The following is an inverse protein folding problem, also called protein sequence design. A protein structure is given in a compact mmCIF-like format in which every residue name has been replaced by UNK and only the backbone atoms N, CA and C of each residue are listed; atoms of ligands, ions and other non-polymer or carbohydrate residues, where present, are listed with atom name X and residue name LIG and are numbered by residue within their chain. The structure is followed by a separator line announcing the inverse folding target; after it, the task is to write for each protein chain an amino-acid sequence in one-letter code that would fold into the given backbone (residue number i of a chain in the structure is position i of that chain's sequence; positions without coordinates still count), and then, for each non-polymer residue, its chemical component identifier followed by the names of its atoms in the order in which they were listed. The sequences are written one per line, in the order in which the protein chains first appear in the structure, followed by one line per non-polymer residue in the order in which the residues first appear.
data_IF_551241161297
#
_entry.id   IF_551241161297
#
_cell.length_a   1.000
_cell.length_b   1.000
_cell.length_c   1.000
_cell.angle_alpha   90.00
_cell.angle_beta   90.00
_cell.angle_gamma   90.00
#
_symmetry.space_group_name_H-M   'P 1'
#
loop_
_entity.id
_entity.type
_entity.pdbx_description
1 polymer ?
#
# COMPACT_ATOMS: atom_id res chain seq x y z
N UNK A 1 16.60 -63.76 36.98
CA UNK A 1 14.91 -64.39 36.54
C UNK A 1 14.67 -62.67 36.11
N UNK A 2 13.82 -62.42 35.34
CA UNK A 2 13.34 -61.06 34.88
C UNK A 2 12.14 -61.23 35.37
N UNK A 3 11.64 -60.75 35.92
CA UNK A 3 9.79 -60.76 35.94
C UNK A 3 9.11 -60.13 34.84
N UNK A 4 8.67 -61.39 34.27
CA UNK A 4 7.74 -60.32 32.79
C UNK A 4 5.93 -60.08 33.60
N UNK A 5 6.20 -58.93 33.05
CA UNK A 5 4.97 -58.10 32.49
C UNK A 5 3.59 -59.11 32.92
N UNK A 6 2.45 -59.24 33.70
CA UNK A 6 1.15 -59.82 33.60
C UNK A 6 0.28 -58.86 32.95
N UNK A 7 -0.60 -59.88 32.27
CA UNK A 7 -1.52 -59.22 31.49
C UNK A 7 -2.34 -57.83 32.62
N UNK A 8 -2.65 -57.78 33.84
CA UNK A 8 -3.02 -56.95 34.77
C UNK A 8 -1.85 -55.98 34.70
N UNK A 9 -0.45 -55.90 34.50
CA UNK A 9 0.59 -54.68 34.61
C UNK A 9 -0.36 -53.83 33.07
N UNK A 10 -0.38 -54.48 31.91
CA UNK A 10 -0.68 -54.34 30.67
C UNK A 10 -2.24 -53.36 30.97
N UNK A 11 -2.95 -53.83 31.86
CA UNK A 11 -4.58 -53.21 31.34
C UNK A 11 -4.56 -52.07 32.58
N UNK A 12 -3.79 -52.06 33.62
CA UNK A 12 -3.53 -50.78 34.52
C UNK A 12 -2.45 -49.53 34.02
N UNK A 13 -1.65 -49.91 32.73
CA UNK A 13 -1.08 -48.91 31.88
C UNK A 13 -2.06 -48.56 31.22
N UNK A 14 -2.48 -49.32 30.18
CA UNK A 14 -3.73 -48.98 29.71
C UNK A 14 -4.59 -47.68 30.14
N UNK A 15 -5.30 -48.31 31.15
CA UNK A 15 -6.30 -47.13 31.98
C UNK A 15 -5.73 -45.81 32.62
N UNK A 16 -4.21 -46.29 32.66
CA UNK A 16 -3.49 -44.77 33.23
C UNK A 16 -3.09 -43.83 31.88
N UNK A 17 -2.80 -44.71 30.96
CA UNK A 17 -2.64 -43.65 29.16
C UNK A 17 -3.97 -43.03 28.72
N UNK A 18 -5.30 -43.76 29.12
CA UNK A 18 -6.34 -43.31 28.50
C UNK A 18 -6.92 -42.08 29.81
N UNK A 19 -6.47 -41.99 30.83
CA UNK A 19 -6.60 -40.99 31.97
C UNK A 19 -5.59 -39.67 31.61
N UNK A 20 -4.58 -40.31 31.52
CA UNK A 20 -3.24 -39.15 31.05
C UNK A 20 -4.48 -38.63 29.77
N UNK A 21 -4.80 -39.29 28.75
CA UNK A 21 -5.07 -38.58 27.34
C UNK A 21 -6.45 -38.10 27.44
N UNK A 22 -7.48 -38.14 28.87
CA UNK A 22 -8.34 -37.30 29.07
C UNK A 22 -8.34 -36.20 30.35
N UNK A 23 -7.07 -35.99 29.99
CA UNK A 23 -6.58 -34.81 30.58
C UNK A 23 -6.01 -33.99 30.14
N UNK A 24 -5.53 -33.95 28.87
CA UNK A 24 -5.41 -33.10 28.12
C UNK A 24 -6.54 -32.70 27.24
N UNK A 25 -6.73 -31.32 27.52
CA UNK A 25 -7.76 -30.71 26.75
C UNK A 25 -7.86 -31.40 25.18
N UNK A 26 -9.37 -31.73 24.18
CA UNK A 26 -9.08 -31.69 23.11
C UNK A 26 -7.97 -30.39 22.41
N UNK A 27 -7.27 -31.15 21.72
CA UNK A 27 -7.11 -30.16 20.62
C UNK A 27 -7.59 -29.07 20.22
N UNK A 28 -7.35 -27.83 20.78
CA UNK A 28 -7.65 -26.68 20.44
C UNK A 28 -7.41 -26.45 19.34
N UNK A 29 -8.62 -25.82 18.42
CA UNK A 29 -8.19 -26.15 17.21
C UNK A 29 -7.79 -24.86 17.23
N UNK A 30 -6.53 -24.69 16.49
CA UNK A 30 -5.80 -23.59 16.53
C UNK A 30 -6.10 -22.70 15.25
N UNK A 31 -6.52 -21.22 15.52
CA UNK A 31 -7.52 -20.39 15.08
C UNK A 31 -6.36 -19.72 14.06
N UNK A 32 -6.53 -20.40 12.74
CA UNK A 32 -6.71 -19.61 11.52
C UNK A 32 -5.28 -18.71 11.03
N UNK A 33 -4.45 -18.37 11.65
CA UNK A 33 -3.31 -17.49 12.00
C UNK A 33 -2.49 -18.12 10.50
N UNK A 34 -2.02 -19.33 10.26
CA UNK A 34 -1.71 -20.31 9.39
C UNK A 34 -2.09 -19.96 7.57
N UNK A 35 -3.51 -20.08 7.83
CA UNK A 35 -4.04 -19.70 6.44
C UNK A 35 -4.23 -18.84 5.69
N UNK A 36 -4.16 -17.70 6.64
CA UNK A 36 -4.18 -16.69 5.62
C UNK A 36 -2.74 -16.01 5.34
N UNK A 37 -2.04 -15.86 6.24
CA UNK A 37 -0.15 -15.62 5.88
C UNK A 37 -0.04 -16.51 4.24
N UNK A 38 0.16 -18.01 4.84
CA UNK A 38 -0.27 -18.83 3.86
C UNK A 38 -0.02 -18.50 1.94
N UNK A 39 -1.80 -17.99 2.53
CA UNK A 39 -2.46 -17.78 1.24
C UNK A 39 -1.61 -16.12 0.40
N UNK A 40 -1.71 -15.87 1.36
CA UNK A 40 -0.61 -14.37 1.08
C UNK A 40 0.02 -14.23 0.45
N UNK A 41 1.81 -15.26 0.87
CA UNK A 41 2.71 -15.90 0.45
C UNK A 41 2.64 -16.72 -1.05
N UNK A 42 1.43 -17.61 -1.34
CA UNK A 42 0.81 -18.10 -2.90
C UNK A 42 1.16 -16.89 -3.50
N UNK A 43 -0.25 -16.73 -3.01
CA UNK A 43 -0.78 -15.05 -3.96
C UNK A 43 -1.29 -14.26 -3.66
N UNK A 44 -0.25 -13.44 -3.22
CA UNK A 44 -0.69 -12.07 -2.94
C UNK A 44 -1.34 -11.03 -3.55
N UNK A 45 -1.59 -10.95 -4.66
CA UNK A 45 -2.81 -10.16 -5.36
C UNK A 45 -3.92 -10.09 -5.56
N UNK A 46 -4.68 -11.65 -5.06
CA UNK A 46 -5.45 -12.66 -5.25
C UNK A 46 -6.15 -12.25 -3.68
N UNK A 47 -5.49 -12.51 -2.73
CA UNK A 47 -5.77 -12.06 -1.51
C UNK A 47 -5.95 -10.49 -1.62
N UNK A 48 -5.31 -9.76 -1.92
CA UNK A 48 -5.66 -8.46 -1.83
C UNK A 48 -6.98 -8.00 -2.44
N UNK A 49 -7.39 -8.71 -3.87
CA UNK A 49 -8.43 -8.38 -4.92
C UNK A 49 -9.90 -8.32 -3.94
N UNK A 50 -9.68 -9.43 -2.92
CA UNK A 50 -10.87 -10.14 -2.22
C UNK A 50 -11.30 -9.23 -1.19
N UNK A 51 -10.00 -8.33 -0.64
CA UNK A 51 -10.61 -7.55 0.34
C UNK A 51 -10.68 -6.32 -0.15
N UNK A 52 -10.72 -5.88 -1.50
CA UNK A 52 -10.39 -4.69 -1.92
C UNK A 52 -11.22 -4.29 -3.68
N UNK A 53 -12.44 -4.59 -3.45
CA UNK A 53 -13.90 -4.52 -4.33
C UNK A 53 -12.84 -3.29 -5.60
N UNK A 54 -12.18 -2.23 -5.15
CA UNK A 54 -12.21 -1.00 -6.31
C UNK A 54 -10.63 -1.60 -6.82
N UNK A 55 -9.96 -2.73 -6.44
CA UNK A 55 -8.90 -3.10 -7.17
C UNK A 55 -7.74 -1.83 -8.18
N UNK A 56 -7.54 -1.32 -6.99
CA UNK A 56 -6.65 0.38 -7.42
C UNK A 56 -5.24 0.09 -8.12
N UNK A 57 -5.14 0.54 -8.96
CA UNK A 57 -3.77 0.40 -9.73
C UNK A 57 -3.00 1.72 -9.60
N UNK A 58 -1.92 1.74 -9.04
CA UNK A 58 -1.51 3.00 -8.22
C UNK A 58 -0.43 3.80 -10.14
N UNK A 59 -1.23 4.52 -10.06
CA UNK A 59 -0.67 5.26 -11.41
C UNK A 59 -0.02 6.98 -10.85
N UNK A 60 1.31 7.35 -12.21
CA UNK A 60 2.25 8.13 -12.08
C UNK A 60 1.25 9.55 -12.14
N UNK A 61 1.62 10.34 -11.98
CA UNK A 61 0.28 11.65 -12.03
C UNK A 61 -1.23 11.23 -11.64
N UNK A 62 -1.57 10.44 -11.19
CA UNK A 62 -2.59 10.70 -10.69
C UNK A 62 -3.22 10.53 -9.09
N UNK A 63 -3.96 11.26 -8.65
CA UNK A 63 -4.62 11.48 -7.35
C UNK A 63 -4.71 10.27 -6.61
N UNK A 64 -4.42 8.86 -6.83
CA UNK A 64 -5.00 7.36 -6.39
C UNK A 64 -4.12 6.81 -5.24
N UNK A 65 -2.76 8.32 -4.87
CA UNK A 65 -2.18 7.44 -3.88
C UNK A 65 -2.49 7.04 -2.93
N UNK A 66 -3.47 7.77 -1.65
CA UNK A 66 -4.27 8.00 -0.91
C UNK A 66 -5.23 6.41 -0.77
N UNK A 67 -5.72 6.20 -1.99
CA UNK A 67 -6.58 5.51 -1.87
C UNK A 67 -5.83 3.85 -1.94
N UNK A 68 -4.78 3.73 -2.78
CA UNK A 68 -4.07 2.80 -3.29
C UNK A 68 -3.38 2.29 -1.85
N UNK A 69 -2.89 3.34 -1.17
CA UNK A 69 -2.33 2.92 0.08
C UNK A 69 -3.25 2.63 1.15
N UNK A 70 -4.60 3.10 1.31
CA UNK A 70 -5.57 2.36 2.33
C UNK A 70 -5.71 0.98 1.73
N UNK A 71 -6.07 0.25 0.56
CA UNK A 71 -5.67 -1.13 -0.08
C UNK A 71 -4.83 -1.90 0.60
N UNK A 72 -3.91 -1.12 0.50
CA UNK A 72 -2.59 -1.71 0.74
C UNK A 72 -2.01 -1.91 2.44
N UNK A 73 -2.74 -1.28 3.33
CA UNK A 73 -2.37 -0.95 4.46
C UNK A 73 -3.73 -1.92 5.21
N UNK A 74 -5.03 -2.31 4.29
CA UNK A 74 -6.22 -2.85 4.52
C UNK A 74 -5.97 -4.54 4.30
N UNK A 75 -5.32 -4.76 3.39
CA UNK A 75 -4.30 -6.31 3.08
C UNK A 75 -3.37 -6.38 4.34
N UNK A 76 -2.87 -5.92 4.32
CA UNK A 76 -1.18 -5.85 5.21
C UNK A 76 -1.99 -6.25 6.80
N UNK A 77 -2.95 -5.03 7.28
CA UNK A 77 -3.76 -5.50 8.36
C UNK A 77 -3.98 -6.80 8.78
N UNK A 78 -4.69 -7.14 7.49
CA UNK A 78 -5.93 -8.42 7.89
C UNK A 78 -4.72 -9.72 7.96
N UNK A 79 -3.34 -9.45 6.96
CA UNK A 79 -2.56 -10.96 6.64
C UNK A 79 -1.55 -10.72 8.35
N UNK A 80 -1.33 -9.34 8.59
CA UNK A 80 -0.67 -9.45 10.07
C UNK A 80 -1.23 -9.31 11.06
N UNK A 81 -1.87 -8.76 11.16
CA UNK A 81 -3.05 -8.63 12.29
C UNK A 81 -2.45 -7.43 13.38
N UNK A 82 -1.87 -6.01 12.45
CA UNK A 82 -1.27 -5.07 13.06
C UNK A 82 -2.19 -4.29 13.66
N UNK A 83 -2.78 -3.58 14.43
CA UNK A 83 -3.46 -2.70 14.85
C UNK A 83 -3.08 -1.34 14.55
N UNK A 84 -2.49 -0.56 14.07
CA UNK A 84 -1.64 0.53 13.24
C UNK A 84 -1.43 0.65 11.43
N UNK A 85 -1.57 1.53 11.31
CA UNK A 85 -1.26 1.46 9.46
C UNK A 85 0.30 1.25 8.92
N UNK A 86 0.19 0.15 8.59
CA UNK A 86 1.24 -1.07 8.12
C UNK A 86 2.45 -0.13 7.61
N UNK A 87 2.17 1.11 6.54
CA UNK A 87 2.90 1.43 5.80
C UNK A 87 3.34 2.49 6.57
N UNK A 88 3.01 3.34 7.60
CA UNK A 88 3.81 4.02 8.13
C UNK A 88 5.18 4.12 9.05
N UNK A 89 5.16 3.05 9.40
CA UNK A 89 6.58 2.32 9.79
C UNK A 89 7.62 1.53 9.13
N UNK A 90 8.66 1.74 8.96
CA UNK A 90 9.68 0.90 8.01
C UNK A 90 10.19 -0.26 9.17
N UNK A 91 9.62 -0.33 10.19
CA UNK A 91 10.35 -1.58 10.95
C UNK A 91 9.24 -2.58 11.08
N UNK A 92 7.63 -2.43 10.26
CA UNK A 92 6.73 -2.95 9.90
C UNK A 92 7.09 -3.77 8.58
N UNK A 93 8.07 -3.23 7.71
CA UNK A 93 8.81 -4.26 6.74
C UNK A 93 9.80 -4.85 7.27
N UNK A 94 10.92 -4.12 7.55
CA UNK A 94 12.23 -5.00 7.74
C UNK A 94 12.16 -5.83 9.02
N UNK A 95 11.40 -5.81 10.19
CA UNK A 95 11.29 -6.69 11.02
C UNK A 95 10.78 -8.18 10.60
N UNK A 96 10.08 -8.14 9.20
CA UNK A 96 9.33 -9.64 8.37
C UNK A 96 10.38 -10.63 8.18
N UNK A 97 10.32 -11.76 7.99
CA UNK A 97 11.02 -12.51 7.26
C UNK A 97 11.10 -12.55 5.59
N UNK A 98 12.16 -13.06 5.38
CA UNK A 98 12.10 -12.82 3.92
C UNK A 98 11.09 -13.34 3.09
N UNK A 99 10.63 -13.67 3.59
CA UNK A 99 9.67 -14.86 2.31
C UNK A 99 8.17 -13.62 2.48
N UNK A 100 8.29 -13.04 3.87
CA UNK A 100 6.62 -12.08 3.74
C UNK A 100 7.33 -10.86 2.92
N UNK A 101 8.57 -9.95 2.98
CA UNK A 101 9.08 -9.61 2.15
C UNK A 101 8.72 -9.23 0.83
N UNK A 102 9.04 -10.72 0.13
CA UNK A 102 8.97 -10.98 -0.97
C UNK A 102 7.68 -10.81 -0.99
N UNK A 103 6.47 -11.11 -0.42
CA UNK A 103 5.03 -11.09 -0.39
C UNK A 103 4.31 -9.70 -0.95
N UNK A 104 5.17 -8.84 -0.38
CA UNK A 104 4.79 -7.74 0.66
C UNK A 104 4.96 -6.74 -0.93
N UNK A 105 6.92 -7.12 -1.20
CA UNK A 105 6.78 -6.75 -2.95
C UNK A 105 6.41 -7.06 -3.88
N UNK A 106 6.01 -8.59 -4.35
CA UNK A 106 4.98 -8.87 -4.58
C UNK A 106 3.72 -8.14 -5.19
N UNK A 107 3.40 -7.72 -4.02
CA UNK A 107 2.14 -7.04 -3.80
C UNK A 107 2.27 -5.54 -4.18
N UNK A 108 3.09 -4.89 -3.98
CA UNK A 108 3.74 -3.57 -4.53
C UNK A 108 3.80 -3.54 -6.14
N UNK A 109 4.67 -4.35 -6.17
CA UNK A 109 4.77 -4.32 -8.00
C UNK A 109 3.55 -4.90 -9.01
N UNK A 110 2.36 -5.75 -8.55
CA UNK A 110 1.20 -6.15 -9.23
C UNK A 110 0.08 -5.00 -9.14
N UNK A 111 0.11 -4.37 -7.94
CA UNK A 111 -0.78 -2.84 -7.83
C UNK A 111 -0.34 -2.03 -8.53
N UNK A 112 0.51 -1.49 -8.90
CA UNK A 112 0.93 -0.21 -10.04
C UNK A 112 1.09 -0.57 -11.12
N UNK A 113 0.61 0.65 -11.77
CA UNK A 113 0.92 0.91 -13.83
C UNK A 113 2.08 0.66 -13.76
N UNK A 114 2.27 0.08 -15.46
CA UNK A 114 3.56 -0.35 -16.33
C UNK A 114 5.04 0.86 -16.02
N UNK A 115 4.25 1.94 -16.04
CA UNK A 115 5.20 3.30 -15.85
C UNK A 115 5.77 3.46 -14.52
N UNK A 116 5.44 2.73 -13.38
CA UNK A 116 5.95 2.82 -12.05
C UNK A 116 6.59 1.70 -11.58
N UNK A 117 6.27 0.77 -12.71
CA UNK A 117 6.52 -0.98 -12.42
C UNK A 117 8.21 -0.37 -13.09
N UNK A 118 8.55 -0.03 -14.51
CA UNK A 118 9.72 0.20 -15.09
C UNK A 118 10.81 0.66 -14.46
N UNK A 119 9.83 1.75 -13.39
CA UNK A 119 11.15 2.84 -12.48
C UNK A 119 11.58 1.68 -11.50
N UNK A 120 10.31 1.04 -10.86
CA UNK A 120 11.32 0.32 -9.60
C UNK A 120 11.58 -1.23 -9.98
N UNK A 121 11.73 -1.65 -11.05
CA UNK A 121 12.56 -2.33 -11.62
C UNK A 121 13.90 -2.18 -12.09
N UNK A 122 13.72 -0.50 -13.10
CA UNK A 122 15.22 -0.12 -13.31
C UNK A 122 16.28 -0.23 -12.61
N UNK A 123 15.43 0.20 -11.13
CA UNK A 123 16.29 0.48 -9.78
C UNK A 123 16.52 -0.61 -9.06
N UNK A 124 16.64 -1.47 -9.33
CA UNK A 124 17.13 -2.94 -8.83
C UNK A 124 16.67 -3.07 -7.13
N UNK A 125 15.24 -2.64 -7.09
CA UNK A 125 14.68 -2.60 -5.67
C UNK A 125 13.98 -3.69 -5.38
N UNK A 126 14.43 -4.66 -4.56
CA UNK A 126 13.93 -5.67 -4.01
C UNK A 126 13.25 -5.85 -2.66
N UNK A 127 14.02 -4.76 -1.67
CA UNK A 127 13.29 -4.14 -0.30
C UNK A 127 11.97 -3.63 -0.29
N UNK A 128 10.61 -4.39 0.04
CA UNK A 128 9.54 -3.58 -0.34
C UNK A 128 9.41 -2.43 0.71
N UNK A 129 10.13 -2.08 1.65
CA UNK A 129 10.12 -0.05 2.20
C UNK A 129 10.22 0.58 1.23
N UNK A 130 11.49 -0.06 0.27
CA UNK A 130 12.82 1.08 -0.45
C UNK A 130 11.54 0.88 -1.55
N UNK A 131 11.05 0.12 -2.22
CA UNK A 131 9.90 0.53 -3.11
C UNK A 131 8.59 1.21 -2.65
N UNK A 132 7.71 0.60 -1.68
CA UNK A 132 6.83 1.80 -1.31
C UNK A 132 7.26 2.89 -0.85
N UNK A 133 8.08 3.56 -0.25
CA UNK A 133 8.94 4.85 -0.29
C UNK A 133 9.21 5.92 -1.12
N UNK A 134 10.16 4.89 -2.69
CA UNK A 134 10.17 5.55 -3.83
C UNK A 134 8.76 5.68 -4.69
N UNK A 135 7.88 4.59 -4.73
CA UNK A 135 6.17 5.38 -5.07
C UNK A 135 5.89 6.25 -4.70
N UNK A 136 5.79 6.04 -2.75
CA UNK A 136 5.31 7.24 -2.49
C UNK A 136 5.86 9.13 -3.20
N UNK A 137 7.27 8.89 -3.10
CA UNK A 137 8.18 9.81 -3.65
C UNK A 137 7.58 10.42 -4.90
N UNK A 138 7.91 9.14 -5.99
CA UNK A 138 7.49 9.40 -7.18
C UNK A 138 5.68 9.90 -7.74
N UNK A 139 4.96 9.64 -6.51
CA UNK A 139 3.39 10.05 -6.52
C UNK A 139 3.60 11.34 -6.09
N UNK A 140 4.14 11.98 -5.02
CA UNK A 140 4.08 13.39 -4.47
C UNK A 140 4.66 14.30 -6.10
N UNK A 141 6.09 14.01 -6.20
CA UNK A 141 6.83 14.30 -6.91
C UNK A 141 5.73 15.00 -7.99
N UNK A 142 5.23 14.34 -8.39
CA UNK A 142 4.21 13.85 -9.63
C UNK A 142 2.82 14.79 -9.75
N UNK A 143 2.30 14.60 -8.28
CA UNK A 143 1.60 15.52 -7.91
C UNK A 143 1.75 17.16 -7.99
N UNK A 144 3.08 17.15 -7.09
CA UNK A 144 3.55 18.94 -7.16
C UNK A 144 3.58 19.43 -8.23
N UNK A 145 4.39 18.54 -9.35
CA UNK A 145 4.26 18.81 -10.81
C UNK A 145 2.74 19.39 -11.35
N UNK A 146 1.93 18.22 -11.43
CA UNK A 146 0.88 18.29 -11.81
C UNK A 146 0.03 19.85 -11.37
N UNK A 147 0.42 20.14 -9.85
CA UNK A 147 -0.46 21.30 -9.40
C UNK A 147 0.47 22.73 -10.06
N UNK A 148 1.62 22.68 -10.01
CA UNK A 148 2.73 23.76 -10.70
C UNK A 148 2.19 24.16 -12.35
N UNK A 149 1.66 22.52 -12.72
CA UNK A 149 1.41 22.95 -14.54
C UNK A 149 -0.52 23.40 -14.71
N UNK A 150 -0.78 23.06 -13.38
CA UNK A 150 -2.51 23.78 -13.48
C UNK A 150 -2.14 24.81 -13.13
N UNK A 151 -1.55 25.70 -12.23
CA UNK A 151 -1.38 26.95 -11.87
C UNK A 151 -0.78 27.97 -12.97
N UNK A 152 -0.01 27.51 -13.68
CA UNK A 152 0.99 28.04 -14.73
C UNK A 152 -0.03 28.30 -15.77
N UNK A 153 -0.76 27.24 -16.28
CA UNK A 153 -2.06 26.94 -17.21
C UNK A 153 -3.15 28.71 -16.28
N UNK A 154 -3.45 28.68 -15.31
CA UNK A 154 -4.46 29.12 -14.76
C UNK A 154 -3.87 31.03 -14.80
N UNK A 155 -2.75 31.02 -14.47
CA UNK A 155 -2.12 32.25 -14.48
C UNK A 155 -1.79 32.89 -16.19
N UNK A 156 -1.35 32.05 -17.38
CA UNK A 156 -1.64 32.10 -18.87
C UNK A 156 -3.17 32.56 -19.20
N UNK A 157 -4.30 32.04 -18.12
CA UNK A 157 -5.19 32.40 -18.87
C UNK A 157 -5.65 33.70 -18.34
N UNK A 158 -4.89 34.29 -17.06
CA UNK A 158 -5.27 35.42 -16.77
C UNK A 158 -4.39 36.17 -17.06
N UNK A 159 -3.32 36.10 -17.62
CA UNK A 159 -2.50 37.10 -18.58
C UNK A 159 -3.13 37.52 -19.73
N UNK A 160 -3.93 36.75 -20.67
CA UNK A 160 -4.97 37.04 -21.80
C UNK A 160 -5.86 37.57 -21.79
N UNK A 161 -5.66 39.22 -20.94
CA UNK A 161 -6.63 40.00 -20.82
C UNK A 161 -7.07 40.77 -22.01
N UNK A 162 -5.82 40.90 -22.70
CA UNK A 162 -6.09 41.72 -24.27
C UNK A 162 -6.85 41.33 -25.52
N UNK A 163 -7.03 39.98 -25.18
CA UNK A 163 -8.26 38.76 -25.95
C UNK A 163 -9.39 39.32 -25.68
N UNK A 164 -10.25 39.16 -26.86
CA UNK A 164 -11.79 38.87 -26.22
C UNK A 164 -12.03 37.04 -26.23
N UNK A 165 -12.43 37.25 -24.75
CA UNK A 165 -13.07 35.75 -24.42
C UNK A 165 -13.71 34.87 -25.35
N UNK A 166 -12.99 33.73 -25.96
CA UNK A 166 -13.84 32.87 -26.71
C UNK A 166 -14.21 31.86 -26.18
N UNK A 167 -15.07 31.38 -26.48
CA UNK A 167 -15.72 29.78 -25.63
C UNK A 167 -14.96 28.43 -25.50
N UNK A 168 -13.72 28.70 -26.06
CA UNK A 168 -12.38 27.49 -25.93
C UNK A 168 -11.89 28.13 -24.79
N UNK A 169 -11.34 30.00 -24.69
CA UNK A 169 -11.19 30.27 -23.52
C UNK A 169 -12.09 29.67 -22.16
N UNK A 170 -12.82 29.91 -22.25
CA UNK A 170 -13.83 29.71 -21.15
C UNK A 170 -14.18 27.89 -20.92
N UNK A 171 -14.13 27.31 -21.82
CA UNK A 171 -13.89 25.88 -21.63
C UNK A 171 -12.65 25.66 -21.09
N UNK A 172 -11.22 26.28 -21.66
CA UNK A 172 -10.12 25.69 -20.42
C UNK A 172 -10.46 26.15 -19.28
N UNK A 173 -10.88 27.80 -19.02
CA UNK A 173 -10.67 28.31 -17.63
C UNK A 173 -11.92 27.52 -16.55
N UNK A 174 -13.06 27.15 -17.25
CA UNK A 174 -13.52 26.06 -16.41
C UNK A 174 -13.31 24.83 -15.90
N UNK A 175 -12.51 23.99 -16.88
CA UNK A 175 -11.41 22.86 -16.72
C UNK A 175 -10.35 22.98 -16.11
N UNK A 176 -9.51 24.13 -15.76
CA UNK A 176 -8.38 23.97 -14.91
C UNK A 176 -9.40 24.56 -13.58
N UNK A 177 -10.07 25.60 -13.53
CA UNK A 177 -10.76 25.69 -12.02
C UNK A 177 -11.59 24.83 -11.72
N UNK A 178 -11.69 23.37 -12.58
CA UNK A 178 -12.40 22.17 -11.84
C UNK A 178 -11.52 21.72 -11.58
N UNK A 179 -10.64 20.89 -11.86
CA UNK A 179 -9.31 20.42 -11.83
C UNK A 179 -8.47 20.57 -10.56
N UNK A 180 -8.57 22.39 -10.38
CA UNK A 180 -7.93 22.71 -9.48
C UNK A 180 -8.85 22.81 -7.90
N UNK A 181 -10.28 23.00 -8.60
CA UNK A 181 -11.23 22.28 -7.15
C UNK A 181 -11.25 20.60 -6.60
N UNK A 182 -11.30 19.74 -7.47
CA UNK A 182 -11.30 18.70 -7.20
C UNK A 182 -9.52 18.13 -6.28
N UNK A 183 -8.91 18.77 -6.80
CA UNK A 183 -7.20 19.02 -6.36
C UNK A 183 -7.22 19.39 -4.84
N UNK A 184 -8.39 20.36 -4.35
CA UNK A 184 -8.25 21.16 -3.20
C UNK A 184 -7.28 22.17 -3.11
N UNK A 185 -6.79 22.62 -3.71
CA UNK A 185 -5.87 23.81 -3.66
C UNK A 185 -6.77 24.88 -3.18
N UNK A 186 -6.15 25.36 -1.84
CA UNK A 186 -6.28 26.35 -1.53
C UNK A 186 -6.36 27.46 -1.66
N UNK A 187 -5.86 28.90 -1.22
CA UNK A 187 -5.87 30.19 -1.53
C UNK A 187 -4.40 29.90 -1.16
N UNK A 188 -4.22 29.95 0.42
CA UNK A 188 -2.51 29.87 0.64
C UNK A 188 -1.73 28.46 -0.03
N UNK A 189 -1.49 27.76 -0.16
CA UNK A 189 -1.50 26.56 -1.59
C UNK A 189 -1.25 27.53 -3.09
N UNK A 190 -1.98 28.09 -3.41
CA UNK A 190 -2.31 28.51 -4.80
C UNK A 190 -1.31 29.55 -4.91
N UNK A 191 -1.20 30.36 -3.64
CA UNK A 191 -0.13 31.98 -3.50
C UNK A 191 1.41 31.31 -3.38
N UNK A 192 1.70 30.23 -2.70
CA UNK A 192 2.85 29.37 -2.71
C UNK A 192 2.89 28.68 -4.01
N UNK A 193 2.19 28.22 -4.48
CA UNK A 193 2.01 27.09 -6.01
C UNK A 193 2.56 28.39 -7.36
N UNK A 194 2.06 29.86 -7.03
CA UNK A 194 2.62 30.76 -7.70
C UNK A 194 3.63 31.33 -7.82
N UNK A 195 4.47 31.34 -6.60
CA UNK A 195 5.81 31.47 -6.52
C UNK A 195 6.62 30.78 -6.98
N UNK A 196 6.47 29.87 -6.58
CA UNK A 196 6.95 28.49 -7.06
C UNK A 196 6.84 28.60 -8.51
N UNK A 197 6.06 28.62 -9.26
CA UNK A 197 6.13 28.61 -10.62
C UNK A 197 6.70 29.87 -11.14
N UNK A 198 6.79 31.37 -10.68
CA UNK A 198 7.20 32.24 -10.89
C UNK A 198 8.70 31.95 -10.73
N UNK A 199 9.32 32.05 -9.75
CA UNK A 199 10.72 32.09 -9.81
C UNK A 199 11.60 30.88 -9.46
N UNK A 200 12.78 30.70 -10.34
CA UNK A 200 13.50 30.09 -9.83
C UNK A 200 14.50 30.18 -8.67
N UNK A 201 14.93 28.58 -8.41
CA UNK A 201 15.32 28.64 -6.86
C UNK A 201 16.88 29.66 -7.58
N UNK A 202 17.59 29.99 -6.14
CA UNK A 202 18.88 30.93 -6.42
C UNK A 202 19.74 29.76 -6.80
N UNK A 203 20.55 30.51 -7.62
CA UNK A 203 21.72 29.46 -8.10
C UNK A 203 22.68 29.66 -6.84
N UNK A 204 22.87 28.36 -6.33
CA UNK A 204 24.28 28.51 -5.39
C UNK A 204 25.42 28.14 -6.03
#
# INVERSE_FOLDING_TARGET
MVLQPTAEDYFRLKAKIDWLSSMIPAPVQQPEGNSVLNSFHKKPLELHYMHNPKKTRLAKGKANFKVWDQEINRTLKYVFKNADTFTALEANFKLRPAKDQAAIACLLRSTIETSLLDIVDGTNLDDPWTIFTSLKSQCNRSNRQHKLDLVSQFADLMANRLNPGTDVNLAKWSKVWTEMTQLKINFEEMGGLCLQSSFSAPAV
#
